data_IF_317636475757
#
_entry.id   IF_317636475757
#
_cell.length_a   1.000
_cell.length_b   1.000
_cell.length_c   1.000
_cell.angle_alpha   90.00
_cell.angle_beta   90.00
_cell.angle_gamma   90.00
#
_symmetry.space_group_name_H-M   'P 1'
#
loop_
_entity.id
_entity.type
_entity.pdbx_description
1 polymer ?
#
# COMPACT_ATOMS: atom_id res chain seq x y z
N UNK A 1 -56.93 27.24 8.08
CA UNK A 1 -56.42 25.64 8.22
C UNK A 1 -55.41 25.30 7.30
N UNK A 2 -54.15 25.34 7.47
CA UNK A 2 -52.87 25.22 6.51
C UNK A 2 -52.75 23.51 6.51
N UNK A 3 -52.52 22.94 5.48
CA UNK A 3 -52.14 21.61 4.83
C UNK A 3 -51.15 21.05 5.12
N UNK A 4 -50.63 20.20 5.32
CA UNK A 4 -48.86 19.95 5.65
C UNK A 4 -48.84 19.70 4.18
N UNK A 5 -47.23 20.09 4.01
CA UNK A 5 -46.18 19.70 2.81
C UNK A 5 -45.83 18.55 3.30
N UNK A 6 -46.45 17.57 2.40
CA UNK A 6 -45.49 16.10 2.70
C UNK A 6 -44.31 15.93 2.27
N UNK A 7 -43.01 15.83 3.39
CA UNK A 7 -42.15 15.47 3.98
C UNK A 7 -41.57 14.44 2.69
N UNK A 8 -40.84 14.81 1.75
CA UNK A 8 -40.49 14.14 0.32
C UNK A 8 -39.10 13.43 1.58
N UNK A 9 -39.54 11.78 1.29
CA UNK A 9 -38.57 10.96 1.89
C UNK A 9 -37.39 10.98 0.67
N UNK A 10 -36.15 11.36 1.17
CA UNK A 10 -35.28 11.24 0.18
C UNK A 10 -34.79 9.56 0.11
N UNK A 11 -34.73 9.12 -0.66
CA UNK A 11 -34.67 7.82 -0.51
C UNK A 11 -33.14 7.85 -0.67
N UNK A 12 -32.63 7.02 0.75
CA UNK A 12 -31.47 5.99 0.36
C UNK A 12 -30.79 5.19 -0.36
N UNK A 13 -30.51 5.26 -1.94
CA UNK A 13 -29.56 5.06 -2.65
C UNK A 13 -28.84 4.19 -1.79
N UNK A 14 -28.24 2.94 -1.28
CA UNK A 14 -27.53 2.49 -0.88
C UNK A 14 -26.13 2.62 -1.98
N UNK A 15 -24.80 2.95 -1.73
CA UNK A 15 -23.97 3.18 -2.84
C UNK A 15 -23.46 1.47 -3.32
N UNK A 16 -24.23 0.85 -4.52
CA UNK A 16 -23.58 -0.07 -4.65
C UNK A 16 -22.28 -0.11 -5.10
N UNK A 17 -21.89 -1.52 -3.96
CA UNK A 17 -20.40 -2.10 -3.63
C UNK A 17 -19.97 -2.32 -4.99
N UNK A 18 -19.03 -2.04 -5.78
CA UNK A 18 -18.09 -2.87 -6.66
C UNK A 18 -17.71 -4.33 -5.92
N UNK A 19 -18.35 -5.32 -6.48
CA UNK A 19 -17.81 -7.02 -5.67
C UNK A 19 -16.85 -7.48 -7.33
N UNK A 20 -15.45 -7.79 -6.57
CA UNK A 20 -14.61 -8.31 -7.83
C UNK A 20 -13.83 -10.06 -7.11
N UNK A 21 -13.89 -10.75 -8.33
CA UNK A 21 -12.97 -12.28 -7.28
C UNK A 21 -11.85 -11.76 -6.80
N UNK A 22 -11.44 -10.98 -7.13
CA UNK A 22 -9.60 -10.95 -6.46
C UNK A 22 -9.26 -9.30 -6.09
N UNK A 23 -9.32 -8.72 -4.97
CA UNK A 23 -8.40 -7.65 -4.80
C UNK A 23 -7.60 -7.85 -4.72
N UNK A 24 -5.84 -7.06 -5.02
CA UNK A 24 -4.35 -7.42 -4.35
C UNK A 24 -3.83 -5.28 -4.16
N UNK A 25 -3.52 -5.38 -3.05
CA UNK A 25 -2.79 -4.03 -2.73
C UNK A 25 -1.49 -4.70 -1.63
N UNK A 26 -0.36 -3.37 -2.06
CA UNK A 26 0.88 -3.56 -1.51
C UNK A 26 1.38 -2.67 -0.86
N UNK A 27 2.20 -1.97 -0.27
CA UNK A 27 2.82 -0.92 -0.36
C UNK A 27 2.15 0.08 0.62
N UNK A 28 1.69 -0.37 1.66
CA UNK A 28 0.57 0.63 2.35
C UNK A 28 1.23 1.77 3.45
N UNK A 29 2.59 0.72 3.64
CA UNK A 29 3.23 1.44 5.02
C UNK A 29 2.31 1.98 6.32
N UNK A 30 1.74 1.34 7.17
CA UNK A 30 1.11 1.89 8.13
C UNK A 30 2.14 1.96 8.74
N UNK A 31 1.88 3.24 9.98
CA UNK A 31 2.70 3.78 10.99
C UNK A 31 3.79 4.88 10.16
N UNK A 32 3.73 5.07 8.45
CA UNK A 32 4.22 6.03 8.26
C UNK A 32 3.36 7.37 7.95
N UNK A 33 3.80 8.71 8.41
CA UNK A 33 2.99 9.75 7.95
C UNK A 33 2.73 9.68 6.30
N UNK A 34 3.50 9.05 5.51
CA UNK A 34 3.16 9.00 3.95
C UNK A 34 1.87 8.68 3.21
N UNK A 35 1.97 7.44 3.81
CA UNK A 35 0.58 6.53 4.02
C UNK A 35 -0.70 7.23 3.53
N UNK A 36 -1.62 6.73 2.85
CA UNK A 36 -2.74 7.52 2.13
C UNK A 36 -3.50 6.13 2.72
N UNK A 37 -3.63 6.28 3.86
CA UNK A 37 -4.86 5.72 4.71
C UNK A 37 -6.03 5.73 4.78
N UNK A 38 -6.48 6.68 4.65
CA UNK A 38 -8.14 7.33 4.65
C UNK A 38 -8.85 7.28 3.27
N UNK A 39 -7.52 6.96 1.79
CA UNK A 39 -8.05 6.65 1.00
C UNK A 39 -8.34 5.10 0.64
N UNK A 40 -7.31 4.34 1.26
CA UNK A 40 -7.45 3.19 1.17
C UNK A 40 -8.84 2.41 2.22
N UNK A 41 -8.95 3.53 2.96
CA UNK A 41 -10.42 2.96 4.06
C UNK A 41 -11.14 3.16 2.92
N UNK A 42 -11.42 4.16 2.42
CA UNK A 42 -12.56 4.85 1.38
C UNK A 42 -12.81 3.64 0.39
N UNK A 43 -11.88 2.98 -0.55
CA UNK A 43 -11.56 2.28 -1.56
C UNK A 43 -12.16 0.90 -0.69
N UNK A 44 -11.60 0.70 0.21
CA UNK A 44 -11.80 -0.62 0.70
C UNK A 44 -13.38 -0.73 1.34
N UNK A 45 -14.06 0.50 1.91
CA UNK A 45 -15.54 0.81 2.21
C UNK A 45 -16.39 0.10 0.65
N UNK A 46 -15.66 0.78 -0.30
CA UNK A 46 -16.68 0.99 -1.05
C UNK A 46 -16.41 -0.53 -2.28
N UNK A 47 -15.56 -1.41 -2.06
CA UNK A 47 -15.36 -2.60 -2.86
C UNK A 47 -15.34 -3.49 -1.97
N UNK A 48 -15.61 -5.05 -2.45
CA UNK A 48 -15.60 -6.18 -1.77
C UNK A 48 -14.73 -7.30 -2.68
N UNK A 49 -14.87 -8.46 -2.26
CA UNK A 49 -13.89 -9.79 -3.14
C UNK A 49 -14.35 -10.88 -2.56
N UNK A 50 -14.14 -11.74 -3.07
CA UNK A 50 -13.79 -12.93 -2.68
C UNK A 50 -12.45 -13.39 -1.48
N UNK A 51 -11.16 -13.10 -2.41
CA UNK A 51 -10.25 -13.05 -1.96
C UNK A 51 -9.41 -11.56 -2.07
N UNK A 52 -9.01 -11.40 -0.66
CA UNK A 52 -7.94 -10.05 -0.90
C UNK A 52 -6.94 -10.53 0.03
N UNK A 53 -5.52 -10.00 -0.93
CA UNK A 53 -4.09 -10.14 -0.90
C UNK A 53 -3.88 -9.10 -0.63
N UNK A 54 -3.09 -8.64 0.62
CA UNK A 54 -2.42 -7.87 1.08
C UNK A 54 -0.78 -8.45 0.59
N UNK A 55 0.11 -8.02 -0.46
CA UNK A 55 1.17 -8.35 -0.80
C UNK A 55 2.56 -7.40 -0.44
N UNK A 56 2.52 -7.75 0.99
CA UNK A 56 3.73 -6.75 1.18
C UNK A 56 3.45 -5.57 1.67
N UNK A 57 4.68 -5.22 2.82
CA UNK A 57 4.73 -3.82 3.22
C UNK A 57 3.66 -2.96 3.53
N UNK A 58 2.19 -3.81 4.67
CA UNK A 58 1.72 -3.31 4.74
C UNK A 58 1.69 -2.61 6.41
N UNK A 59 2.46 -2.87 7.44
CA UNK A 59 2.70 -2.11 8.21
C UNK A 59 4.05 -2.34 8.11
N UNK A 60 5.01 -0.39 8.43
CA UNK A 60 6.01 -0.69 8.46
C UNK A 60 7.01 -0.78 9.65
N UNK A 61 7.57 -1.48 10.06
CA UNK A 61 8.18 -1.91 11.51
C UNK A 61 9.53 -1.26 11.53
N UNK A 62 9.95 -0.95 10.38
CA UNK A 62 11.76 -0.37 9.85
C UNK A 62 11.37 0.91 10.97
N UNK A 63 10.26 1.79 10.34
CA UNK A 63 10.04 3.14 11.41
C UNK A 63 9.39 3.06 13.07
N UNK A 64 9.66 1.64 13.39
CA UNK A 64 9.30 1.53 15.07
C UNK A 64 10.89 1.61 15.03
N UNK A 65 11.61 0.61 14.58
CA UNK A 65 13.28 0.54 14.92
C UNK A 65 13.81 2.36 15.08
N UNK A 66 13.61 2.74 14.06
CA UNK A 66 13.72 4.63 13.53
C UNK A 66 13.22 5.24 14.75
N UNK A 67 12.56 5.14 15.72
CA UNK A 67 11.84 5.97 16.14
C UNK A 67 10.98 6.68 15.55
N UNK A 68 10.07 6.69 14.44
CA UNK A 68 9.33 7.59 13.60
C UNK A 68 8.14 7.13 13.30
N UNK A 69 8.02 5.85 13.99
CA UNK A 69 6.48 5.14 14.05
C UNK A 69 5.50 6.44 14.36
N UNK A 70 4.71 6.74 13.58
CA UNK A 70 3.20 7.53 13.52
C UNK A 70 2.13 6.93 13.14
N UNK A 71 1.75 6.42 14.14
CA UNK A 71 0.36 5.88 13.97
C UNK A 71 -1.35 6.63 14.01
N UNK A 72 -2.23 6.79 13.12
CA UNK A 72 -3.21 7.54 13.32
C UNK A 72 -4.43 6.26 13.68
N UNK A 73 -5.93 7.13 13.56
CA UNK A 73 -6.64 6.71 13.77
C UNK A 73 -7.22 6.14 12.04
N UNK A 74 -6.72 6.81 11.28
CA UNK A 74 -6.85 6.00 9.80
C UNK A 74 -6.17 4.86 9.70
N UNK A 75 -4.96 4.23 10.12
CA UNK A 75 -3.95 3.22 10.28
C UNK A 75 -4.86 1.94 11.02
N UNK A 76 -5.54 2.29 12.05
CA UNK A 76 -6.43 1.42 12.97
C UNK A 76 -7.24 1.27 12.21
N UNK A 77 -8.06 1.85 11.73
CA UNK A 77 -8.92 2.14 10.40
C UNK A 77 -9.12 0.86 9.56
N UNK A 78 -7.93 0.87 8.71
CA UNK A 78 -7.68 0.24 7.72
C UNK A 78 -7.61 -1.11 8.10
N UNK A 79 -6.62 -1.52 9.26
CA UNK A 79 -6.73 -3.04 9.90
C UNK A 79 -7.99 -3.24 10.43
N UNK A 80 -9.06 -2.90 11.25
CA UNK A 80 -10.56 -3.15 11.53
C UNK A 80 -11.36 -3.29 10.07
N UNK A 81 -11.05 -2.85 9.35
CA UNK A 81 -11.97 -2.93 7.55
C UNK A 81 -11.48 -4.54 7.08
N UNK A 82 -10.13 -4.53 6.83
CA UNK A 82 -9.45 -5.77 6.80
C UNK A 82 -10.09 -6.58 7.26
N UNK A 83 -10.31 -7.20 8.47
CA UNK A 83 -10.78 -7.33 9.37
C UNK A 83 -12.08 -7.57 9.40
N UNK A 84 -13.04 -6.65 8.93
CA UNK A 84 -14.27 -6.85 8.78
C UNK A 84 -14.50 -7.17 6.99
N UNK A 85 -13.61 -7.68 6.49
CA UNK A 85 -13.44 -7.69 5.25
C UNK A 85 -13.52 -9.50 5.22
N UNK A 86 -12.67 -10.15 6.45
CA UNK A 86 -12.55 -11.64 6.76
C UNK A 86 -13.62 -11.64 7.55
N UNK A 87 -14.34 -11.22 8.52
CA UNK A 87 -15.68 -11.43 9.25
C UNK A 87 -17.26 -11.90 8.29
N UNK A 88 -16.90 -11.04 7.13
CA UNK A 88 -18.02 -10.78 6.24
C UNK A 88 -17.82 -12.24 5.28
N UNK A 89 -16.19 -13.08 5.45
CA UNK A 89 -16.66 -14.23 4.41
C UNK A 89 -15.37 -13.55 3.01
N UNK A 90 -14.32 -12.95 3.29
CA UNK A 90 -13.79 -13.14 2.45
C UNK A 90 -12.54 -13.37 2.55
N UNK A 91 -11.51 -14.11 1.89
CA UNK A 91 -10.31 -14.90 2.36
C UNK A 91 -9.75 -13.71 2.10
N UNK A 92 -8.72 -13.68 3.56
CA UNK A 92 -7.62 -12.70 3.61
C UNK A 92 -6.48 -12.94 3.33
N UNK A 93 -5.41 -12.74 2.67
CA UNK A 93 -3.72 -13.43 2.74
C UNK A 93 -3.09 -12.42 2.64
N UNK A 94 -2.36 -12.61 3.74
CA UNK A 94 -0.98 -11.76 3.96
C UNK A 94 0.17 -12.20 3.55
N UNK A 95 0.85 -11.55 2.60
CA UNK A 95 2.13 -11.95 1.75
C UNK A 95 3.24 -10.78 2.91
N UNK A 96 4.18 -11.24 3.73
CA UNK A 96 5.29 -11.21 4.21
C UNK A 96 6.00 -10.05 3.08
N UNK A 97 6.65 -8.47 3.47
CA UNK A 97 7.40 -7.90 2.38
C UNK A 97 8.22 -7.64 3.39
N UNK A 98 9.36 -6.92 2.79
CA UNK A 98 10.59 -6.38 3.72
C UNK A 98 10.36 -5.84 4.92
N UNK A 99 9.37 -4.33 5.34
CA UNK A 99 8.81 -3.68 5.79
C UNK A 99 8.60 -4.67 7.10
N UNK A 100 7.50 -5.55 7.37
CA UNK A 100 6.85 -6.69 7.73
C UNK A 100 7.88 -8.08 7.60
N UNK A 101 8.78 -8.09 7.65
CA UNK A 101 9.48 -9.18 7.65
C UNK A 101 9.38 -9.85 9.20
N UNK A 102 9.17 -9.03 10.51
CA UNK A 102 8.81 -9.85 11.61
C UNK A 102 8.68 -10.82 11.50
N UNK A 103 7.08 -10.94 10.57
CA UNK A 103 5.90 -12.04 10.69
C UNK A 103 6.57 -13.30 10.26
N UNK A 104 7.90 -13.00 9.14
CA UNK A 104 8.20 -14.31 8.50
C UNK A 104 8.91 -15.41 9.52
N UNK A 105 9.30 -15.68 10.39
CA UNK A 105 9.78 -16.57 11.28
C UNK A 105 8.11 -16.88 12.32
N UNK A 106 7.62 -16.44 12.33
CA UNK A 106 6.10 -17.23 12.90
C UNK A 106 5.42 -17.87 11.37
N UNK A 107 6.09 -17.60 9.87
CA UNK A 107 5.01 -18.36 8.79
C UNK A 107 5.64 -20.26 9.15
N UNK A 108 6.27 -20.61 9.73
CA UNK A 108 6.55 -22.06 9.98
C UNK A 108 5.79 -22.61 10.91
N UNK A 109 5.15 -21.70 11.47
CA UNK A 109 4.18 -22.28 12.70
C UNK A 109 2.65 -22.31 12.67
N UNK A 110 2.53 -21.83 11.20
CA UNK A 110 1.17 -21.97 11.02
C UNK A 110 0.58 -20.76 11.82
N UNK A 111 0.72 -19.47 12.14
CA UNK A 111 0.43 -18.38 12.86
C UNK A 111 -0.56 -17.56 11.64
N UNK A 112 -1.62 -16.90 12.23
CA UNK A 112 -2.76 -16.42 11.31
C UNK A 112 -3.28 -15.57 12.68
N UNK A 113 -3.47 -14.09 11.89
CA UNK A 113 -4.51 -13.35 12.81
C UNK A 113 -5.82 -13.48 12.47
N UNK A 114 -6.10 -14.64 13.40
CA UNK A 114 -7.55 -15.11 12.98
C UNK A 114 -8.07 -16.05 11.97
N UNK A 115 -8.86 -15.31 11.13
CA UNK A 115 -8.88 -15.75 9.82
C UNK A 115 -7.93 -15.51 8.37
N UNK A 116 -7.01 -14.44 9.08
CA UNK A 116 -5.91 -14.11 7.89
C UNK A 116 -5.06 -14.87 8.19
N UNK A 117 -5.03 -15.42 7.26
CA UNK A 117 -3.63 -16.32 6.78
C UNK A 117 -2.12 -15.69 6.50
N UNK A 118 -1.21 -16.01 6.70
CA UNK A 118 -0.15 -15.18 6.37
C UNK A 118 1.26 -16.25 5.96
N UNK A 119 1.61 -15.51 4.95
CA UNK A 119 2.61 -16.56 4.01
C UNK A 119 3.87 -15.78 3.15
N UNK A 120 4.59 -16.46 2.82
CA UNK A 120 5.79 -15.26 2.17
C UNK A 120 4.97 -15.49 0.96
N UNK A 121 4.92 -16.36 0.06
CA UNK A 121 4.03 -16.35 -1.48
C UNK A 121 3.27 -17.61 -1.24
N UNK A 122 2.33 -17.66 -2.34
CA UNK A 122 1.23 -18.77 -2.12
C UNK A 122 0.61 -18.14 -3.30
N UNK A 123 -0.13 -19.34 -4.30
CA UNK A 123 -0.64 -19.73 -5.56
C UNK A 123 -1.64 -19.18 -5.82
N UNK A 124 -2.19 -18.40 -6.71
CA UNK A 124 -3.68 -18.05 -6.87
C UNK A 124 -4.01 -18.78 -8.54
N UNK A 125 -5.67 -19.46 -8.21
CA UNK A 125 -5.22 -19.53 -9.40
C UNK A 125 -6.55 -18.78 -10.43
N UNK A 126 -6.50 -18.35 -11.17
CA UNK A 126 -7.64 -17.29 -11.79
C UNK A 126 -8.76 -17.79 -12.15
N UNK A 127 -9.45 -17.39 -12.76
CA UNK A 127 -10.54 -17.32 -13.43
C UNK A 127 -10.64 -17.67 -14.58
N UNK A 128 -9.39 -17.38 -15.84
CA UNK A 128 -8.96 -17.96 -16.50
C UNK A 128 -8.44 -19.67 -16.72
N UNK A 129 -8.13 -20.19 -15.61
CA UNK A 129 -7.87 -21.22 -14.74
C UNK A 129 -5.87 -20.84 -14.90
N UNK A 130 -5.07 -20.28 -15.00
CA UNK A 130 -3.79 -20.03 -15.46
C UNK A 130 -3.65 -20.06 -13.48
N UNK A 131 -2.24 -20.20 -13.51
CA UNK A 131 -1.47 -20.70 -12.11
C UNK A 131 -1.19 -19.14 -11.87
N UNK A 132 -1.17 -18.62 -10.85
CA UNK A 132 -0.50 -16.74 -10.46
C UNK A 132 0.47 -16.98 -9.52
N UNK A 133 1.52 -16.65 -9.10
CA UNK A 133 2.77 -16.50 -8.14
C UNK A 133 1.93 -15.12 -7.38
N UNK A 134 1.70 -15.29 -5.94
CA UNK A 134 1.61 -14.22 -5.04
C UNK A 134 2.43 -13.85 -4.13
N UNK A 135 3.38 -13.14 -4.51
CA UNK A 135 4.74 -12.40 -3.78
C UNK A 135 4.51 -10.89 -3.67
N UNK A 136 5.49 -10.73 -2.27
CA UNK A 136 6.02 -9.27 -2.42
C UNK A 136 6.81 -8.73 -3.54
N UNK A 137 7.81 -9.77 -3.74
CA UNK A 137 8.98 -9.21 -4.74
C UNK A 137 10.65 -8.86 -3.93
N UNK A 138 10.53 -8.95 -2.77
CA UNK A 138 11.71 -8.06 -2.19
C UNK A 138 12.91 -9.29 -2.22
N UNK A 139 12.61 -10.46 -2.23
CA UNK A 139 13.58 -12.26 -1.94
C UNK A 139 13.87 -11.89 -3.61
N UNK A 140 13.52 -10.99 -4.51
CA UNK A 140 14.05 -11.17 -6.15
C UNK A 140 14.76 -9.95 -6.14
N UNK A 141 15.60 -9.28 -5.33
CA UNK A 141 15.86 -8.01 -5.07
C UNK A 141 17.77 -8.16 -5.45
N UNK A 142 18.21 -8.89 -6.87
CA UNK A 142 19.74 -8.80 -6.40
C UNK A 142 20.28 -7.78 -5.55
N UNK A 143 19.93 -6.53 -5.76
CA UNK A 143 20.64 -5.30 -5.29
C UNK A 143 19.71 -4.66 -4.52
N UNK A 144 19.72 -4.39 -3.09
CA UNK A 144 19.14 -3.82 -2.41
C UNK A 144 19.48 -1.97 -2.92
N UNK A 145 18.59 -1.01 -2.18
CA UNK A 145 18.28 -0.10 -1.77
C UNK A 145 18.37 1.17 -2.68
N UNK A 146 17.41 0.79 -4.09
CA UNK A 146 17.24 2.79 -4.61
C UNK A 146 15.83 2.41 -4.39
N UNK A 147 15.75 3.91 -3.33
CA UNK A 147 14.43 4.25 -3.63
C UNK A 147 13.70 4.74 -4.79
N UNK A 148 12.40 4.13 -4.07
CA UNK A 148 11.76 4.49 -5.31
C UNK A 148 10.94 5.51 -6.10
N UNK A 149 11.51 6.69 -5.13
CA UNK A 149 11.05 8.34 -5.73
C UNK A 149 11.77 8.43 -6.82
N UNK A 150 12.60 7.77 -7.68
CA UNK A 150 12.98 8.33 -8.68
C UNK A 150 12.55 8.04 -10.16
N UNK A 151 11.54 7.02 -9.95
CA UNK A 151 10.22 6.96 -11.15
C UNK A 151 9.89 8.34 -11.71
N UNK A 152 9.16 9.40 -10.13
CA UNK A 152 8.97 10.16 -10.29
C UNK A 152 8.79 11.42 -10.92
N UNK A 153 10.32 11.50 -11.33
CA UNK A 153 11.02 12.32 -12.17
C UNK A 153 9.83 12.47 -13.60
N UNK A 154 8.52 12.19 -14.02
CA UNK A 154 8.61 13.09 -15.29
C UNK A 154 8.63 14.29 -15.74
N UNK A 155 8.31 14.56 -17.08
CA UNK A 155 8.94 15.99 -17.96
C UNK A 155 8.84 17.40 -17.30
N UNK A 156 7.64 17.54 -16.42
CA UNK A 156 7.55 18.59 -15.76
C UNK A 156 8.26 18.88 -14.61
N UNK A 157 8.86 17.99 -13.95
CA UNK A 157 10.11 18.29 -13.07
C UNK A 157 11.64 18.40 -13.75
N UNK A 158 11.69 17.94 -14.94
CA UNK A 158 13.34 18.05 -15.72
C UNK A 158 13.01 19.04 -15.98
N UNK A 159 12.12 19.94 -16.17
CA UNK A 159 12.43 21.43 -16.59
C UNK A 159 12.78 22.11 -15.28
N UNK A 160 12.20 21.95 -13.95
CA UNK A 160 12.08 22.59 -12.82
C UNK A 160 13.41 22.05 -12.18
N UNK A 161 14.20 20.90 -12.47
CA UNK A 161 15.54 20.37 -12.86
C UNK A 161 16.48 21.51 -12.91
N UNK A 162 16.50 21.67 -14.65
CA UNK A 162 17.16 22.84 -15.64
C UNK A 162 17.01 23.51 -14.86
N UNK A 163 16.13 24.83 -14.31
CA UNK A 163 16.03 25.76 -13.69
C UNK A 163 16.89 25.55 -12.16
N UNK A 164 16.77 24.98 -11.61
CA UNK A 164 17.17 24.93 -10.34
C UNK A 164 18.60 25.07 -10.45
N UNK A 165 18.93 23.81 -11.27
CA UNK A 165 20.51 23.65 -11.53
C UNK A 165 21.49 24.93 -12.16
N UNK A 166 20.71 25.39 -12.81
CA UNK A 166 21.14 27.12 -13.24
C UNK A 166 21.45 28.46 -12.02
N UNK A 167 20.37 28.20 -11.33
CA UNK A 167 20.07 29.26 -10.02
C UNK A 167 21.47 28.58 -9.26
N UNK A 168 21.97 27.43 -9.13
CA UNK A 168 22.06 26.69 -8.02
C UNK A 168 23.75 26.70 -8.53
N UNK A 169 24.25 26.37 -9.92
CA UNK A 169 25.49 26.85 -10.44
C UNK A 169 26.05 28.10 -10.16
N UNK A 170 25.14 29.28 -10.63
CA UNK A 170 25.62 30.48 -9.96
C UNK A 170 25.61 30.65 -8.74
N UNK A 171 24.89 30.15 -7.68
CA UNK A 171 25.40 29.94 -6.26
C UNK A 171 26.74 29.68 -5.93
N UNK A 172 27.54 28.29 -6.81
CA UNK A 172 28.41 27.51 -6.55
C UNK A 172 29.39 28.64 -6.95
N UNK A 173 29.25 28.95 -8.45
CA UNK A 173 30.61 30.01 -9.27
C UNK A 173 31.06 31.16 -8.17
N UNK A 174 30.02 31.57 -7.57
CA UNK A 174 30.05 32.79 -6.60
C UNK A 174 30.77 32.33 -5.63
N UNK A 175 30.97 30.95 -4.75
CA UNK A 175 31.22 30.70 -3.41
C UNK A 175 32.86 29.84 -3.97
N UNK A 176 33.55 29.91 -5.25
CA UNK A 176 34.53 29.06 -5.70
C UNK A 176 34.49 27.92 -5.95
N UNK A 177 33.26 27.76 -5.84
CA UNK A 177 32.92 25.79 -6.10
C UNK A 177 32.58 25.66 -7.91
N UNK A 178 33.17 24.24 -8.56
CA UNK A 178 33.63 24.28 -10.07
C UNK A 178 31.89 23.71 -10.62
N UNK A 179 31.36 23.95 -11.82
CA UNK A 179 30.28 23.43 -12.24
C UNK A 179 29.98 22.05 -12.01
N UNK A 180 28.85 22.09 -11.47
CA UNK A 180 28.02 20.45 -10.93
C UNK A 180 26.54 20.58 -12.18
N UNK A 181 26.41 19.44 -12.75
CA UNK A 181 25.71 19.05 -13.35
C UNK A 181 24.48 18.32 -12.63
N UNK A 182 23.50 18.88 -12.32
CA UNK A 182 22.51 18.46 -11.63
C UNK A 182 21.59 17.42 -12.55
N UNK A 183 21.31 17.91 -13.78
CA UNK A 183 20.81 16.96 -14.61
C UNK A 183 21.51 15.83 -14.95
N UNK A 184 22.70 15.79 -14.62
CA UNK A 184 23.89 14.68 -15.34
C UNK A 184 23.58 13.34 -14.32
N UNK A 185 23.76 14.23 -13.27
CA UNK A 185 23.50 13.06 -12.11
C UNK A 185 22.02 12.27 -11.94
N UNK A 186 20.96 13.50 -12.19
CA UNK A 186 19.69 12.92 -12.29
C UNK A 186 19.67 11.71 -12.91
N UNK A 187 20.03 12.01 -14.54
CA UNK A 187 19.61 11.23 -15.46
C UNK A 187 20.41 10.19 -15.04
N UNK A 188 22.24 10.11 -14.62
CA UNK A 188 22.49 8.71 -13.93
C UNK A 188 21.63 7.68 -12.84
N UNK A 189 20.52 8.45 -12.39
CA UNK A 189 19.54 8.12 -11.10
C UNK A 189 18.65 7.43 -11.49
N UNK A 190 17.85 7.95 -12.57
CA UNK A 190 16.94 7.21 -12.96
C UNK A 190 16.98 6.45 -13.83
N UNK A 191 18.28 6.22 -14.81
CA UNK A 191 19.27 4.86 -15.73
C UNK A 191 18.98 3.43 -14.36
N UNK A 192 19.88 4.22 -13.43
CA UNK A 192 19.97 3.18 -12.53
C UNK A 192 18.50 2.39 -11.90
N UNK A 193 17.64 3.53 -11.63
CA UNK A 193 16.25 3.14 -11.42
C UNK A 193 15.33 2.03 -12.26
N UNK A 194 15.87 2.57 -13.49
CA UNK A 194 15.05 2.07 -14.76
C UNK A 194 15.64 0.83 -14.82
N UNK A 195 16.99 0.34 -14.49
CA UNK A 195 17.81 -0.39 -15.27
C UNK A 195 17.57 -1.44 -14.11
N UNK A 196 17.17 -1.08 -12.97
CA UNK A 196 16.63 -1.89 -11.24
C UNK A 196 15.51 -2.16 -11.82
N UNK A 197 14.37 -1.65 -12.10
CA UNK A 197 13.23 -2.14 -12.15
C UNK A 197 13.18 -3.18 -13.25
N UNK A 198 13.90 -2.91 -14.42
CA UNK A 198 14.16 -3.98 -15.68
C UNK A 198 14.47 -5.52 -14.93
N UNK A 199 15.46 -5.52 -14.37
CA UNK A 199 16.31 -6.66 -13.84
C UNK A 199 15.02 -7.18 -13.12
N UNK A 200 14.22 -6.63 -12.16
CA UNK A 200 13.19 -7.40 -11.08
C UNK A 200 12.68 -7.99 -11.64
N UNK A 201 12.13 -7.26 -12.96
CA UNK A 201 10.99 -7.97 -13.38
C UNK A 201 11.38 -8.99 -14.32
N UNK A 202 12.23 -8.65 -14.85
CA UNK A 202 12.96 -9.73 -15.27
C UNK A 202 12.77 -10.68 -14.84
N UNK A 203 13.96 -10.78 -13.42
CA UNK A 203 14.33 -11.85 -12.79
C UNK A 203 12.48 -12.85 -12.02
N UNK A 204 11.90 -11.86 -11.91
CA UNK A 204 10.49 -12.71 -11.36
C UNK A 204 9.99 -13.27 -12.35
N UNK A 205 9.86 -12.51 -13.55
CA UNK A 205 9.33 -13.57 -14.65
C UNK A 205 9.81 -14.45 -14.73
N UNK A 206 11.78 -14.86 -14.85
CA UNK A 206 11.72 -15.58 -15.16
C UNK A 206 11.87 -17.05 -13.89
N UNK A 207 11.87 -16.37 -12.95
CA UNK A 207 11.34 -17.26 -11.71
C UNK A 207 10.02 -18.28 -11.87
N UNK A 208 9.53 -17.51 -12.06
CA UNK A 208 7.85 -18.12 -12.59
C UNK A 208 7.54 -18.89 -13.22
N UNK A 209 8.43 -18.74 -14.49
CA UNK A 209 8.75 -19.57 -15.90
C UNK A 209 9.52 -20.47 -15.70
N UNK A 210 10.80 -20.71 -14.84
CA UNK A 210 11.19 -22.27 -14.43
C UNK A 210 10.33 -22.78 -13.34
N UNK A 211 9.20 -22.72 -12.73
CA UNK A 211 8.40 -22.47 -11.67
C UNK A 211 6.94 -23.35 -12.70
N UNK A 212 7.01 -22.93 -13.87
CA UNK A 212 5.24 -23.77 -14.33
C UNK A 212 4.31 -22.52 -13.92
N UNK A 213 4.36 -21.17 -13.38
CA UNK A 213 3.46 -20.18 -12.83
C UNK A 213 2.99 -19.20 -14.74
N UNK A 214 1.89 -19.23 -14.98
CA UNK A 214 1.75 -18.26 -15.99
C UNK A 214 2.01 -16.76 -15.66
N UNK A 215 1.86 -16.47 -14.76
CA UNK A 215 2.22 -15.39 -14.41
C UNK A 215 2.54 -14.65 -12.54
N UNK A 216 2.58 -13.51 -12.53
CA UNK A 216 2.71 -13.33 -10.56
C UNK A 216 2.37 -11.94 -10.60
N UNK A 217 1.64 -11.62 -9.39
CA UNK A 217 0.80 -10.54 -8.46
C UNK A 217 2.24 -10.03 -7.45
N UNK A 218 2.71 -8.93 -7.76
CA UNK A 218 3.48 -8.45 -6.71
C UNK A 218 3.30 -6.97 -6.54
N UNK A 219 3.89 -6.37 -5.79
CA UNK A 219 4.37 -5.03 -5.41
C UNK A 219 5.62 -4.69 -5.61
N UNK A 220 6.62 -4.01 -4.20
CA UNK A 220 7.33 -3.56 -3.63
C UNK A 220 8.41 -2.39 -4.45
N UNK A 221 7.99 -2.38 -5.98
CA UNK A 221 8.67 -1.75 -6.44
C UNK A 221 7.92 -0.26 -6.72
N UNK A 222 6.49 -0.04 -6.31
CA UNK A 222 5.91 0.98 -6.33
C UNK A 222 5.03 1.54 -7.70
N UNK A 223 5.16 0.25 -8.68
CA UNK A 223 5.24 1.05 -10.29
C UNK A 223 4.03 -0.34 -10.34
N UNK A 224 2.98 0.15 -10.64
CA UNK A 224 1.70 -0.88 -10.75
C UNK A 224 1.21 -0.60 -12.43
N UNK A 225 1.40 -1.78 -12.99
CA UNK A 225 1.56 -2.28 -14.28
C UNK A 225 1.50 -3.61 -14.62
N UNK A 226 0.40 -3.70 -16.03
CA UNK A 226 0.08 -5.29 -16.26
C UNK A 226 0.89 -5.29 -17.86
N UNK A 227 1.65 -6.24 -17.60
CA UNK A 227 2.43 -6.71 -19.10
C UNK A 227 2.89 -7.85 -19.13
N UNK A 228 3.12 -8.14 -20.31
CA UNK A 228 4.09 -9.80 -20.13
C UNK A 228 5.59 -9.30 -20.54
N UNK A 229 6.10 -10.39 -20.08
CA UNK A 229 7.53 -10.79 -20.15
C UNK A 229 7.52 -12.43 -20.14
N UNK A 230 8.43 -12.36 -21.26
CA UNK A 230 9.00 -13.64 -21.51
C UNK A 230 7.92 -14.67 -21.73
N UNK A 231 6.58 -14.72 -22.12
CA UNK A 231 5.70 -15.50 -21.77
C UNK A 231 4.70 -15.79 -20.45
N UNK A 232 5.52 -14.66 -19.32
CA UNK A 232 4.91 -14.50 -18.27
C UNK A 232 4.03 -13.19 -17.35
N UNK A 233 2.39 -13.46 -17.88
CA UNK A 233 1.51 -12.24 -17.21
C UNK A 233 2.74 -11.57 -16.21
N UNK A 234 3.18 -10.49 -15.79
CA UNK A 234 3.59 -9.60 -14.93
C UNK A 234 2.75 -8.63 -14.39
N UNK A 235 2.51 -8.71 -12.84
CA UNK A 235 1.23 -7.87 -12.79
C UNK A 235 1.46 -6.94 -11.14
N UNK A 236 1.64 -5.74 -11.22
CA UNK A 236 2.15 -5.20 -10.02
C UNK A 236 1.17 -4.58 -9.52
N UNK A 237 0.68 -4.16 -8.43
CA UNK A 237 -0.54 -3.49 -7.80
C UNK A 237 0.02 -1.81 -7.48
N UNK A 238 1.12 -1.61 -7.24
CA UNK A 238 1.69 -0.71 -6.76
C UNK A 238 1.11 0.04 -5.71
N UNK A 239 1.13 0.91 -4.72
CA UNK A 239 1.42 1.48 -3.58
C UNK A 239 0.26 2.18 -3.12
N UNK A 240 0.16 2.39 -2.21
CA UNK A 240 -0.66 3.15 -1.08
C UNK A 240 -0.20 4.61 -0.20
N UNK A 241 1.24 4.77 -0.89
CA UNK A 241 1.96 6.13 -0.69
C UNK A 241 2.18 7.05 -1.45
N UNK A 242 1.78 7.04 -2.61
CA UNK A 242 2.09 7.54 -3.64
C UNK A 242 0.88 8.05 -4.96
N UNK A 243 0.77 6.51 -5.50
CA UNK A 243 -0.23 6.47 -6.80
C UNK A 243 -1.54 5.76 -6.42
N UNK A 244 -1.61 5.49 -5.15
CA UNK A 244 -2.86 4.90 -4.74
C UNK A 244 -3.90 3.64 -5.70
N UNK A 245 -3.19 2.58 -5.91
CA UNK A 245 -3.47 1.60 -6.89
C UNK A 245 -3.83 0.36 -6.24
N UNK A 246 -4.57 -0.69 -7.08
CA UNK A 246 -5.03 -1.54 -6.58
C UNK A 246 -5.05 -2.91 -7.90
N UNK A 247 -4.36 -3.73 -7.67
CA UNK A 247 -5.18 -4.91 -8.73
C UNK A 247 -6.32 -5.31 -8.48
N UNK A 248 -7.37 -6.04 -9.44
CA UNK A 248 -8.29 -6.13 -9.16
C UNK A 248 -8.60 -7.98 -10.40
N UNK A 249 -9.02 -8.40 -9.92
CA UNK A 249 -9.70 -9.92 -11.07
C UNK A 249 -11.11 -9.29 -10.76
N UNK A 250 -12.19 -9.38 -12.00
CA UNK A 250 -13.18 -9.72 -12.51
C UNK A 250 -13.46 -10.98 -12.76
N UNK A 251 -14.81 -11.34 -11.96
CA UNK A 251 -15.22 -12.78 -12.05
C UNK A 251 -15.52 -13.54 -13.66
N UNK A 252 -14.98 -12.83 -14.97
CA UNK A 252 -14.35 -12.89 -15.98
C UNK A 252 -13.00 -13.23 -16.49
N UNK A 253 -12.57 -13.46 -15.29
CA UNK A 253 -10.45 -13.21 -15.32
C UNK A 253 -10.05 -12.27 -16.14
N UNK A 254 -10.93 -11.25 -16.34
CA UNK A 254 -10.08 -9.78 -16.67
C UNK A 254 -9.14 -9.31 -15.38
N UNK A 255 -7.66 -8.74 -15.54
CA UNK A 255 -7.13 -8.26 -14.47
C UNK A 255 -7.27 -6.72 -15.13
N UNK A 256 -7.33 -6.04 -14.06
CA UNK A 256 -7.51 -4.42 -14.07
C UNK A 256 -6.24 -3.64 -13.00
N UNK A 257 -5.99 -2.47 -13.18
CA UNK A 257 -5.47 -1.46 -11.94
C UNK A 257 -6.24 -0.84 -11.57
N UNK A 258 -6.72 -0.48 -10.61
CA UNK A 258 -7.87 1.13 -10.52
C UNK A 258 -7.01 1.57 -9.33
N UNK A 259 -7.07 2.92 -10.01
CA UNK A 259 -6.09 4.39 -9.13
C UNK A 259 -7.31 4.58 -8.58
N UNK A 260 -7.33 5.09 -7.39
CA UNK A 260 -8.35 5.46 -6.32
C UNK A 260 -8.17 7.02 -6.47
N UNK A 261 -8.57 7.83 -7.00
CA UNK A 261 -8.15 9.63 -6.99
C UNK A 261 -9.43 10.67 -6.36
N UNK A 262 -8.33 11.31 -5.61
CA UNK A 262 -9.33 12.46 -4.97
C UNK A 262 -10.84 12.60 -5.05
N UNK A 263 -11.36 12.94 -6.66
CA UNK A 263 -12.58 13.24 -7.04
C UNK A 263 -13.48 11.62 -6.79
N UNK A 264 -12.92 10.37 -6.10
CA UNK A 264 -13.53 9.65 -5.69
C UNK A 264 -13.93 9.36 -4.32
N UNK A 265 -13.69 10.33 -3.40
CA UNK A 265 -13.33 10.49 -2.25
C UNK A 265 -14.25 11.38 -1.57
N UNK A 266 -14.44 12.58 -2.79
CA UNK A 266 -15.53 13.22 -2.70
C UNK A 266 -16.77 13.21 -2.96
N UNK A 267 -17.39 12.06 -3.37
CA UNK A 267 -18.15 11.59 -3.54
C UNK A 267 -19.33 10.97 -2.20
N UNK A 268 -18.54 10.80 -1.01
CA UNK A 268 -19.01 10.86 0.24
C UNK A 268 -18.99 11.42 1.15
N UNK A 269 -18.50 12.72 1.15
CA UNK A 269 -18.42 14.02 2.00
C UNK A 269 -19.54 15.03 2.09
N UNK A 270 -20.34 14.83 1.04
CA UNK A 270 -21.65 15.73 0.96
C UNK A 270 -22.84 15.21 1.85
N UNK A 271 -22.62 13.94 1.89
CA UNK A 271 -23.92 13.17 2.83
C UNK A 271 -23.72 12.77 3.98
N UNK A 272 -22.19 13.23 4.80
CA UNK A 272 -22.33 13.63 6.38
C UNK A 272 -22.42 14.93 6.93
N UNK A 273 -22.72 15.57 6.45
CA UNK A 273 -22.24 17.06 6.74
C UNK A 273 -23.78 17.61 6.86
N UNK A 274 -25.07 16.80 7.14
CA UNK A 274 -26.12 17.39 7.37
C UNK A 274 -26.78 16.61 8.83
N UNK A 275 -26.05 16.05 9.55
CA UNK A 275 -26.33 15.29 10.34
C UNK A 275 -25.67 15.20 11.92
N UNK A 276 -24.98 16.66 12.03
CA UNK A 276 -23.87 17.39 13.29
C UNK A 276 -24.50 18.14 13.62
N UNK A 277 -25.69 18.99 13.39
CA UNK A 277 -25.63 20.23 14.53
C UNK A 277 -26.99 20.22 15.37
N UNK A 278 -27.62 19.31 15.44
CA UNK A 278 -27.91 18.85 16.86
C UNK A 278 -27.44 17.53 18.33
N UNK A 279 -26.59 17.71 18.43
CA UNK A 279 -26.26 17.48 20.07
C UNK A 279 -25.06 17.82 20.79
N UNK A 280 -25.08 19.07 21.14
CA UNK A 280 -24.47 19.53 21.93
C UNK A 280 -25.08 20.51 23.28
N UNK A 281 -25.45 19.89 23.70
CA UNK A 281 -26.30 20.78 24.82
C UNK A 281 -27.04 19.68 26.03
N UNK A 282 -26.01 19.11 26.79
CA UNK A 282 -26.23 18.71 28.34
C UNK A 282 -25.59 17.98 28.42
N UNK A 283 -24.27 17.75 29.08
CA UNK A 283 -24.08 17.53 30.79
C UNK A 283 -22.95 17.57 31.15
N UNK A 284 -22.45 18.67 32.07
CA UNK A 284 -21.05 18.69 33.00
C UNK A 284 -21.84 18.13 34.11
N UNK A 285 -21.33 17.16 33.89
CA UNK A 285 -20.76 17.38 35.96
C UNK A 285 -19.79 15.83 36.32
N UNK A 286 -19.33 16.13 37.52
CA UNK A 286 -18.39 15.42 38.31
C UNK A 286 -17.35 14.04 37.61
N UNK A 287 -15.65 14.62 38.42
CA UNK A 287 -14.48 14.29 38.24
C UNK A 287 -14.88 13.18 39.29
N UNK A 288 -13.87 11.78 39.11
CA UNK A 288 -12.99 11.21 40.18
C UNK A 288 -11.74 11.19 39.59
N UNK A 289 -10.28 11.39 40.60
CA UNK A 289 -9.19 10.67 40.40
C UNK A 289 -8.88 9.54 40.10
N UNK A 290 -7.82 8.72 39.34
CA UNK A 290 -7.45 7.33 39.51
C UNK A 290 -5.78 7.68 39.54
N UNK A 291 -4.69 7.70 40.46
CA UNK A 291 -3.55 7.35 40.18
C UNK A 291 -3.08 5.92 39.89
N UNK A 292 -1.92 5.64 39.19
CA UNK A 292 -0.88 4.74 39.31
C UNK A 292 -0.48 4.36 38.20
N UNK A 293 0.48 4.76 37.49
CA UNK A 293 1.35 4.33 36.98
C UNK A 293 2.37 3.13 37.56
N UNK A 294 2.53 1.98 36.46
CA UNK A 294 3.80 1.00 36.73
C UNK A 294 4.50 0.35 35.06
N UNK A 295 5.35 0.82 35.18
CA UNK A 295 6.29 0.95 34.62
C UNK A 295 6.97 -0.71 34.26
N UNK A 296 6.92 -1.11 33.08
CA UNK A 296 7.32 -2.22 32.75
C UNK A 296 8.79 -2.74 32.36
N UNK A 297 9.43 -3.04 32.88
CA UNK A 297 10.73 -3.55 32.69
C UNK A 297 12.19 -2.94 31.66
N UNK A 298 12.62 -3.30 31.08
CA UNK A 298 14.03 -2.92 30.28
C UNK A 298 14.10 -4.41 29.71
N UNK A 299 14.42 -4.68 28.59
CA UNK A 299 15.59 -5.38 28.11
C UNK A 299 15.21 -6.82 27.84
N UNK A 300 14.93 -7.28 26.22
CA UNK A 300 15.35 -8.22 25.61
C UNK A 300 16.40 -7.35 24.56
N UNK A 301 17.65 -8.14 24.97
CA UNK A 301 18.54 -8.53 23.53
C UNK A 301 18.60 -9.51 22.41
N UNK A 302 18.01 -9.35 21.46
CA UNK A 302 18.07 -10.01 20.42
C UNK A 302 19.88 -10.64 20.06
N UNK A 303 19.48 -12.20 20.25
CA UNK A 303 21.20 -12.38 19.46
C UNK A 303 20.86 -12.34 18.15
N UNK A 304 22.05 -12.03 17.37
CA UNK A 304 22.13 -12.64 16.06
C UNK A 304 22.12 -14.23 15.74
N UNK A 305 21.31 -14.61 15.11
CA UNK A 305 22.03 -16.09 14.42
C UNK A 305 22.12 -15.97 13.14
N UNK A 306 23.72 -16.00 13.28
CA UNK A 306 24.33 -16.22 11.43
C UNK A 306 23.99 -17.71 11.12
N UNK A 307 23.28 -17.73 9.95
CA UNK A 307 22.73 -19.21 9.38
C UNK A 307 23.51 -19.11 8.12
N UNK A 308 24.65 -19.68 8.23
CA UNK A 308 25.67 -20.31 7.02
C UNK A 308 24.26 -21.06 6.27
N UNK A 309 24.10 -20.79 5.04
CA UNK A 309 24.66 -22.09 3.61
C UNK A 309 24.17 -20.75 2.87
#
# INVERSE_FOLDING_TARGET
>A
MGTPIPRTATMFMPTVKKHYRTIAISDVHLGTKDCQADRLNNFLKHNSCDTLYLVGDIIDAWKIQQNKWRWKQSHTNVVRRVLGHAKRGTRVVYIAGNHDEFLRPMIPYGFSFGSVEIHNQIEHIGADGKHYLVTHGDLFDGITQLAPWVAFLGDKAYDIVLTVNNKFNWIRRRMGFGYFSLSQYLKHKVKKAVDFIFKFEENLANYCKKRGFDGVICGHIHHAEIKEINGVAYMNDGDWVESCTALVEHHNGHWEIITWTKEKDDVDTDNTSGSREQSSRRSETSGTNVPGSTLLPAGIKYNQVQTEV
#
